data_IF_110724100010
#
_entry.id   IF_110724100010
#
_cell.length_a   1.000
_cell.length_b   1.000
_cell.length_c   1.000
_cell.angle_alpha   90.00
_cell.angle_beta   90.00
_cell.angle_gamma   90.00
#
_symmetry.space_group_name_H-M   'P 1'
#
loop_
_entity.id
_entity.type
_entity.pdbx_description
1 polymer ?
#
# COMPACT_ATOMS: atom_id res chain seq x y z
N UNK A 1 9.17 -7.90 -9.68
CA UNK A 1 8.92 -8.61 -7.98
C UNK A 1 10.09 -8.13 -7.34
N UNK A 2 11.41 -8.37 -7.29
CA UNK A 2 12.17 -8.03 -6.00
C UNK A 2 12.61 -6.33 -6.39
N UNK A 3 12.39 -6.43 -8.14
CA UNK A 3 12.67 -4.54 -8.12
C UNK A 3 11.91 -3.56 -7.75
N UNK A 4 10.21 -4.19 -7.70
CA UNK A 4 9.27 -3.82 -7.18
C UNK A 4 9.09 -3.57 -6.27
N UNK A 5 9.52 -4.11 -5.39
CA UNK A 5 9.78 -3.88 -3.57
C UNK A 5 10.55 -3.17 -3.07
N UNK A 6 11.44 -3.39 -4.10
CA UNK A 6 12.43 -2.07 -3.62
C UNK A 6 11.67 -0.75 -3.76
N UNK A 7 11.51 -0.49 -5.10
CA UNK A 7 10.48 0.84 -5.32
C UNK A 7 9.56 1.45 -4.45
N UNK A 8 8.67 0.15 -4.38
CA UNK A 8 7.79 0.60 -2.85
C UNK A 8 8.99 0.77 -1.71
N UNK A 9 9.67 0.26 -1.20
CA UNK A 9 10.38 0.74 -0.09
C UNK A 9 11.29 2.55 -0.02
N UNK A 10 11.42 2.31 -1.27
CA UNK A 10 12.19 3.77 -1.75
C UNK A 10 10.92 4.92 -1.68
N UNK A 11 9.96 4.56 -2.13
CA UNK A 11 8.48 5.31 -2.47
C UNK A 11 7.81 5.38 -0.68
N UNK A 12 8.11 4.90 0.20
CA UNK A 12 8.02 4.95 1.34
C UNK A 12 8.87 5.49 1.94
N UNK A 13 10.19 5.67 1.80
CA UNK A 13 11.06 6.41 2.90
C UNK A 13 10.75 8.09 2.20
N UNK A 14 10.90 7.71 1.25
CA UNK A 14 10.48 9.38 0.13
C UNK A 14 9.10 10.38 1.15
N UNK A 15 7.85 9.62 1.01
CA UNK A 15 7.16 10.25 1.31
C UNK A 15 7.01 10.46 2.73
N UNK A 16 7.89 9.63 3.62
CA UNK A 16 8.17 9.61 5.10
C UNK A 16 8.77 11.14 4.88
N UNK A 17 9.99 11.20 4.78
CA UNK A 17 10.80 12.55 4.36
C UNK A 17 10.41 13.78 4.01
N UNK A 18 9.00 13.65 3.12
CA UNK A 18 8.37 14.94 2.94
C UNK A 18 7.42 15.00 4.13
N UNK A 19 6.60 14.00 4.94
CA UNK A 19 5.76 14.62 5.82
C UNK A 19 6.65 15.09 6.94
N UNK A 20 7.80 15.38 7.18
CA UNK A 20 8.45 15.24 8.43
C UNK A 20 8.61 16.75 7.74
N UNK A 21 9.08 16.91 6.70
CA UNK A 21 9.64 18.49 6.15
C UNK A 21 7.94 19.27 6.21
N UNK A 22 6.88 18.65 5.96
CA UNK A 22 5.84 19.77 6.03
C UNK A 22 5.31 19.84 7.42
N UNK A 23 5.74 18.86 8.49
CA UNK A 23 5.52 18.99 10.24
C UNK A 23 6.40 20.17 10.38
N UNK A 24 7.78 20.31 10.06
CA UNK A 24 9.00 21.80 10.01
C UNK A 24 8.26 22.87 9.70
N UNK A 25 7.20 22.87 9.11
CA UNK A 25 6.47 24.07 7.84
C UNK A 25 7.78 24.07 6.80
N UNK A 26 8.32 23.27 6.26
CA UNK A 26 9.74 23.77 5.32
C UNK A 26 9.27 23.27 3.79
N UNK A 27 7.50 23.20 3.76
CA UNK A 27 7.11 23.19 2.40
C UNK A 27 5.76 23.90 2.51
N UNK A 28 5.72 24.44 1.20
CA UNK A 28 4.25 25.37 0.93
C UNK A 28 3.38 24.52 -0.04
N UNK A 29 2.46 24.33 0.42
CA UNK A 29 1.08 23.67 -0.78
C UNK A 29 0.19 24.70 -0.71
N UNK A 30 -0.61 25.27 -1.46
CA UNK A 30 -1.59 25.97 -1.77
C UNK A 30 -2.80 25.23 -1.14
N UNK A 31 -3.65 24.97 -0.29
CA UNK A 31 -4.80 24.68 0.48
C UNK A 31 -5.43 23.32 -0.95
N UNK A 32 -6.06 24.52 -1.66
CA UNK A 32 -6.94 23.87 -2.82
C UNK A 32 -6.42 22.65 -4.03
N UNK A 33 -5.23 22.68 -3.45
CA UNK A 33 -3.86 22.11 -4.64
C UNK A 33 -4.07 20.81 -3.93
N UNK A 34 -3.58 21.06 -2.36
CA UNK A 34 -3.67 20.04 -0.84
C UNK A 34 -4.85 19.07 -1.32
N UNK A 35 -5.99 19.63 -1.12
CA UNK A 35 -7.41 19.21 -1.19
C UNK A 35 -7.57 18.22 -2.20
N UNK A 36 -6.84 18.51 -3.85
CA UNK A 36 -7.10 18.07 -4.34
C UNK A 36 -6.16 16.71 -4.66
N UNK A 37 -5.53 16.71 -4.43
CA UNK A 37 -4.38 15.51 -3.81
C UNK A 37 -4.56 15.04 -3.21
N UNK A 38 -5.37 15.01 -1.58
CA UNK A 38 -5.77 14.28 -1.21
C UNK A 38 -6.96 13.65 -1.75
N UNK A 39 -7.70 13.91 -2.39
CA UNK A 39 -8.81 13.39 -3.20
C UNK A 39 -8.46 12.29 -4.06
N UNK A 40 -7.34 12.60 -5.03
CA UNK A 40 -6.90 12.13 -5.74
C UNK A 40 -6.68 10.41 -5.01
N UNK A 41 -5.53 10.83 -4.31
CA UNK A 41 -5.51 9.74 -2.95
C UNK A 41 -6.70 8.57 -2.49
N UNK A 42 -7.15 9.45 -2.19
CA UNK A 42 -8.90 8.40 -1.57
C UNK A 42 -9.25 7.71 -2.86
N UNK A 43 -9.39 8.27 -3.94
CA UNK A 43 -10.08 7.78 -5.09
C UNK A 43 -8.86 6.59 -5.31
N UNK A 44 -7.46 6.76 -5.48
CA UNK A 44 -6.94 5.38 -5.90
C UNK A 44 -6.50 4.50 -4.66
N UNK A 45 -6.75 4.99 -3.02
CA UNK A 45 -7.14 3.74 -2.39
C UNK A 45 -8.22 2.63 -2.57
N UNK A 46 -8.75 3.50 -2.79
CA UNK A 46 -10.27 2.87 -2.84
C UNK A 46 -10.37 1.55 -4.29
N UNK A 47 -9.52 2.33 -5.27
CA UNK A 47 -9.20 1.42 -6.56
C UNK A 47 -8.41 -0.35 -6.18
N UNK A 48 -7.10 0.15 -5.33
CA UNK A 48 -6.31 -0.35 -4.92
C UNK A 48 -7.51 -1.24 -3.94
N UNK A 49 -7.69 -0.54 -2.92
CA UNK A 49 -8.84 -1.89 -2.07
C UNK A 49 -9.58 -3.00 -2.60
N UNK A 50 -10.42 -2.50 -3.78
CA UNK A 50 -11.01 -3.72 -4.73
C UNK A 50 -10.52 -4.46 -5.43
N UNK A 51 -9.33 -4.00 -5.93
CA UNK A 51 -8.02 -5.19 -6.62
C UNK A 51 -7.65 -5.81 -5.65
N UNK A 52 -7.80 -5.38 -4.48
CA UNK A 52 -7.29 -6.70 -3.11
C UNK A 52 -8.35 -7.33 -2.65
N UNK A 53 -9.50 -7.32 -3.36
CA UNK A 53 -10.78 -8.17 -2.58
C UNK A 53 -10.81 -8.50 -3.94
N UNK A 54 -10.43 -8.20 -5.32
CA UNK A 54 -9.87 -9.25 -6.46
C UNK A 54 -9.01 -10.42 -6.25
N UNK A 55 -8.18 -10.24 -5.55
CA UNK A 55 -6.75 -11.35 -5.35
C UNK A 55 -7.23 -12.66 -4.96
N UNK A 56 -8.74 -12.52 -3.90
CA UNK A 56 -9.03 -13.50 -3.35
C UNK A 56 -9.71 -14.21 -4.46
N UNK A 57 -9.81 -14.10 -5.74
CA UNK A 57 -10.68 -14.73 -6.56
C UNK A 57 -9.75 -14.78 -7.83
N UNK A 58 -8.61 -14.93 -8.02
CA UNK A 58 -7.71 -14.91 -8.62
C UNK A 58 -7.16 -16.38 -9.21
N UNK A 59 -7.74 -17.01 -8.22
CA UNK A 59 -7.32 -18.62 -8.40
C UNK A 59 -8.67 -19.28 -7.59
N UNK A 60 -8.88 -20.07 -8.25
CA UNK A 60 -9.98 -21.52 -8.29
C UNK A 60 -9.29 -22.63 -8.16
N UNK A 61 -8.70 -23.14 -7.13
CA UNK A 61 -8.16 -24.14 -6.92
C UNK A 61 -8.59 -25.78 -7.65
N UNK A 62 -10.15 -25.61 -7.71
CA UNK A 62 -11.08 -26.88 -8.23
C UNK A 62 -11.13 -26.79 -9.83
N UNK A 63 -10.97 -25.31 -10.32
CA UNK A 63 -10.59 -25.41 -12.07
C UNK A 63 -9.15 -26.39 -12.56
N UNK A 64 -8.66 -26.21 -11.35
CA UNK A 64 -7.05 -27.29 -11.97
C UNK A 64 -7.25 -29.09 -11.94
N UNK A 65 -8.63 -29.30 -11.82
CA UNK A 65 -8.54 -31.04 -11.61
C UNK A 65 -8.14 -31.87 -10.51
N UNK A 66 -8.15 -32.87 -10.75
CA UNK A 66 -8.13 -33.87 -9.55
C UNK A 66 -6.71 -34.66 -9.66
N UNK A 67 -5.87 -34.35 -10.46
CA UNK A 67 -4.36 -34.92 -10.47
C UNK A 67 -3.96 -34.08 -9.23
N UNK A 68 -2.97 -34.84 -8.76
CA UNK A 68 -1.94 -34.79 -7.79
C UNK A 68 -0.88 -33.46 -7.85
N UNK A 69 -0.61 -33.38 -9.45
CA UNK A 69 0.22 -32.26 -9.86
C UNK A 69 -0.48 -31.03 -10.33
N UNK A 70 -1.51 -31.08 -10.59
CA UNK A 70 -2.31 -30.32 -10.93
C UNK A 70 -3.03 -29.59 -9.93
N UNK A 71 -3.49 -30.16 -8.43
CA UNK A 71 -3.53 -29.57 -7.32
C UNK A 71 -2.47 -29.06 -6.76
N UNK A 72 -1.22 -29.14 -6.60
CA UNK A 72 -0.36 -28.67 -6.48
C UNK A 72 0.50 -27.37 -7.18
N UNK A 73 0.06 -27.17 -8.71
CA UNK A 73 0.13 -26.00 -9.28
C UNK A 73 -1.33 -24.92 -8.78
N UNK A 74 -2.27 -25.63 -8.35
CA UNK A 74 -3.21 -24.38 -8.01
C UNK A 74 -2.85 -24.12 -7.05
N UNK A 75 -2.24 -24.67 -6.02
CA UNK A 75 -1.89 -24.18 -4.31
C UNK A 75 -0.71 -23.32 -4.57
N UNK A 76 0.44 -23.31 -5.70
CA UNK A 76 1.50 -22.22 -6.00
C UNK A 76 0.74 -21.37 -6.68
N UNK A 77 0.19 -21.10 -7.21
CA UNK A 77 -0.72 -20.17 -7.91
C UNK A 77 -1.74 -19.18 -6.73
N UNK A 78 -2.30 -19.90 -5.92
CA UNK A 78 -3.22 -19.39 -5.08
C UNK A 78 -2.31 -18.76 -3.63
N UNK A 79 -1.04 -18.97 -3.59
CA UNK A 79 0.20 -18.76 -2.60
C UNK A 79 0.26 -16.93 -3.08
N UNK A 80 0.91 -17.03 -4.44
CA UNK A 80 1.20 -15.96 -5.51
C UNK A 80 -0.17 -15.00 -5.72
N UNK A 81 -0.94 -15.22 -5.50
CA UNK A 81 -2.44 -14.48 -5.67
C UNK A 81 -2.77 -13.93 -4.07
N UNK A 82 -3.34 -14.66 -3.02
CA UNK A 82 -3.63 -14.17 -1.78
C UNK A 82 -2.99 -14.49 -0.61
N UNK A 83 -1.70 -15.24 -0.95
CA UNK A 83 -0.75 -15.74 0.38
C UNK A 83 -0.06 -14.76 1.44
N UNK A 84 1.02 -15.44 1.93
CA UNK A 84 1.64 -14.50 2.46
C UNK A 84 2.60 -13.96 1.67
N UNK A 85 3.93 -13.79 2.00
CA UNK A 85 5.02 -12.86 1.37
C UNK A 85 4.99 -12.67 -0.07
N UNK A 86 5.40 -11.63 -0.36
CA UNK A 86 5.61 -11.66 -2.08
C UNK A 86 3.95 -11.74 -2.96
N UNK A 87 2.99 -11.99 -2.30
CA UNK A 87 1.75 -12.45 -2.88
C UNK A 87 1.13 -10.78 -3.62
N UNK A 88 0.44 -10.99 -4.36
CA UNK A 88 0.00 -9.56 -5.15
C UNK A 88 -1.21 -9.10 -4.25
N UNK A 89 -1.77 -9.46 -3.09
CA UNK A 89 -2.57 -9.03 -1.98
C UNK A 89 -1.33 -8.53 -0.86
N UNK A 90 -0.19 -8.78 -0.69
CA UNK A 90 0.74 -8.35 0.45
C UNK A 90 1.18 -6.84 -1.00
N UNK A 91 1.73 -6.93 -1.69
CA UNK A 91 1.87 -5.75 -2.64
C UNK A 91 0.90 -4.81 -2.94
N UNK A 92 0.07 -5.09 -3.15
CA UNK A 92 -1.28 -3.84 -2.97
C UNK A 92 -1.36 -3.20 -1.94
N UNK A 93 -1.53 -4.42 -0.28
CA UNK A 93 -1.30 -3.35 0.70
C UNK A 93 -0.52 -2.64 0.88
N UNK A 94 0.65 -3.09 0.74
CA UNK A 94 1.79 -2.07 1.13
C UNK A 94 1.90 -0.75 0.07
N UNK A 95 1.79 -0.73 -1.09
CA UNK A 95 0.84 0.20 -1.61
C UNK A 95 -0.15 1.04 -1.42
N UNK A 96 -0.93 0.73 -1.06
CA UNK A 96 -1.88 1.76 0.05
C UNK A 96 -1.29 2.08 1.21
N UNK A 97 -0.56 1.38 2.19
CA UNK A 97 0.01 2.27 2.65
C UNK A 97 1.03 3.39 2.66
N UNK A 98 1.77 3.07 1.19
CA UNK A 98 2.38 4.33 0.54
C UNK A 98 1.38 5.35 0.48
N UNK A 99 0.21 5.46 -0.15
CA UNK A 99 -0.70 5.88 -1.04
C UNK A 99 -1.35 6.66 0.54
N UNK A 100 -1.78 6.24 1.66
CA UNK A 100 -1.94 6.78 2.78
C UNK A 100 -1.01 7.63 3.82
N UNK A 101 0.14 7.29 3.62
CA UNK A 101 1.00 8.60 3.84
C UNK A 101 1.29 9.56 3.13
N UNK A 102 1.55 9.15 1.52
CA UNK A 102 1.24 10.07 0.71
C UNK A 102 -0.17 11.71 0.76
N UNK A 103 -1.01 10.50 1.47
CA UNK A 103 -2.34 11.50 1.66
C UNK A 103 -2.07 12.42 2.97
N UNK A 104 -1.63 12.09 4.26
CA UNK A 104 -1.59 12.62 5.09
C UNK A 104 -0.29 13.28 4.92
N UNK A 105 0.09 13.65 4.12
CA UNK A 105 1.67 14.68 3.98
C UNK A 105 0.15 15.68 3.39
N UNK A 106 -0.66 15.82 2.46
CA UNK A 106 -1.36 16.80 1.94
C UNK A 106 -2.74 17.26 2.86
N UNK A 107 -3.44 16.59 3.83
CA UNK A 107 -4.40 16.34 4.77
C UNK A 107 -3.82 17.83 5.29
N UNK A 108 -2.61 17.82 5.70
CA UNK A 108 -2.16 18.91 7.11
C UNK A 108 -2.16 19.95 6.19
N UNK A 109 -2.42 20.11 5.60
CA UNK A 109 -2.18 21.70 4.32
C UNK A 109 -4.15 22.54 4.58
N UNK A 110 -4.56 21.57 5.04
CA UNK A 110 -6.15 21.70 5.20
C UNK A 110 -7.19 21.47 6.34
N UNK A 111 -6.42 20.44 7.16
CA UNK A 111 -6.84 19.81 7.80
C UNK A 111 -6.04 19.69 9.26
N UNK A 112 -6.31 20.28 10.81
CA UNK A 112 -6.04 19.76 12.18
C UNK A 112 -6.34 18.58 12.05
N UNK A 113 -5.45 17.13 11.66
CA UNK A 113 -5.58 16.30 11.76
C UNK A 113 -4.03 15.56 13.01
N UNK A 114 -3.95 15.51 14.22
CA UNK A 114 -3.40 14.45 15.12
C UNK A 114 -3.28 12.90 14.90
N UNK A 115 -4.76 12.84 14.88
CA UNK A 115 -4.99 11.33 15.18
C UNK A 115 -5.03 10.17 13.72
N UNK A 116 -4.90 10.99 12.55
CA UNK A 116 -4.06 10.31 11.43
C UNK A 116 -3.22 10.36 11.38
N UNK A 117 -2.16 11.39 11.16
CA UNK A 117 -0.80 10.88 10.95
C UNK A 117 -0.15 10.00 12.57
N UNK A 118 -0.49 9.83 13.62
CA UNK A 118 -0.20 8.74 14.39
C UNK A 118 -0.40 7.40 14.37
N UNK A 119 -1.72 7.02 13.88
CA UNK A 119 -1.96 6.24 13.40
C UNK A 119 -1.22 5.32 11.73
N UNK A 120 -0.80 6.23 10.93
CA UNK A 120 -0.09 6.48 9.72
C UNK A 120 1.68 6.15 10.10
N UNK A 121 2.13 6.62 11.11
CA UNK A 121 3.16 6.46 11.87
C UNK A 121 3.59 5.18 12.15
N UNK A 122 2.91 4.56 13.26
CA UNK A 122 2.64 3.39 14.11
C UNK A 122 2.70 2.06 12.91
N UNK A 123 2.26 2.15 12.00
CA UNK A 123 1.35 1.24 10.77
C UNK A 123 3.00 1.27 10.10
N UNK A 124 3.80 2.54 9.40
CA UNK A 124 5.02 2.49 8.86
C UNK A 124 6.04 1.84 9.49
N UNK A 125 6.04 1.64 11.15
CA UNK A 125 7.08 0.91 11.83
C UNK A 125 7.77 -0.63 11.71
N UNK A 126 6.36 -1.27 11.18
CA UNK A 126 6.11 -2.92 11.80
C UNK A 126 6.03 -3.10 10.35
N UNK A 127 6.23 -2.45 9.08
CA UNK A 127 6.26 -2.85 7.47
C UNK A 127 7.68 -3.04 7.11
N UNK A 128 8.49 -1.72 7.28
CA UNK A 128 10.14 -1.74 7.19
C UNK A 128 10.56 -2.72 7.77
N UNK A 129 10.22 -3.55 8.78
CA UNK A 129 10.54 -5.26 9.08
C UNK A 129 10.56 -6.40 7.96
N UNK A 130 9.56 -6.20 7.29
CA UNK A 130 8.82 -7.09 6.25
C UNK A 130 8.84 -7.14 4.76
N UNK A 131 9.55 -5.67 4.50
CA UNK A 131 9.99 -5.61 3.13
C UNK A 131 12.03 -6.12 3.07
N UNK A 132 12.20 -5.58 4.53
CA UNK A 132 13.97 -5.23 4.25
C UNK A 132 14.86 -6.50 4.75
N UNK A 133 14.10 -7.92 4.34
CA UNK A 133 14.68 -9.55 4.11
C UNK A 133 14.23 -10.00 2.69
#
# INVERSE_FOLDING_TARGET
MASENGDLFESMQFWKNLSERAEAGLMEIPESVAAQCDQVCADYIDHLAEMLGKTKFLVDLDAFGTLPSARQLGRKFKRLADGEEGSAAVVIRQHIEVVQLMRSVFRRYFVETEELDRSVGARIGGIGAGVGE
#
